data_IF_109274834471
#
_entry.id   IF_109274834471
#
_cell.length_a   1.000
_cell.length_b   1.000
_cell.length_c   1.000
_cell.angle_alpha   90.00
_cell.angle_beta   90.00
_cell.angle_gamma   90.00
#
_symmetry.space_group_name_H-M   'P 1'
#
loop_
_entity.id
_entity.type
_entity.pdbx_description
1 polymer ?
#
# COMPACT_ATOMS: atom_id res chain seq x y z
N UNK A 1 -5.60 37.50 14.44
CA UNK A 1 -4.65 36.91 13.97
C UNK A 1 -4.48 35.13 14.72
N UNK A 2 -5.05 34.44 14.17
CA UNK A 2 -5.05 33.22 14.88
C UNK A 2 -4.09 32.22 14.43
N UNK A 3 -3.46 31.53 15.18
CA UNK A 3 -2.33 30.46 14.72
C UNK A 3 -2.49 29.72 16.48
N UNK A 4 -3.44 28.73 16.57
CA UNK A 4 -3.20 27.37 16.41
C UNK A 4 -1.98 27.13 16.86
N UNK A 5 -2.05 25.57 17.81
CA UNK A 5 -0.44 25.20 18.72
C UNK A 5 -1.52 23.53 18.05
N UNK A 6 -0.32 22.84 17.89
CA UNK A 6 -0.97 21.32 17.19
C UNK A 6 -1.02 19.99 17.55
N UNK A 7 -2.25 19.74 17.12
CA UNK A 7 -2.51 18.46 17.69
C UNK A 7 -0.91 17.13 17.53
N UNK A 8 -0.53 16.73 18.37
CA UNK A 8 -0.19 15.36 18.38
C UNK A 8 0.26 14.70 19.53
N UNK A 9 -0.84 14.40 20.27
CA UNK A 9 -0.92 13.78 21.55
C UNK A 9 0.04 12.36 21.72
N UNK A 10 1.45 13.02 22.25
CA UNK A 10 2.56 11.83 22.91
C UNK A 10 2.12 11.87 24.41
N UNK A 11 1.18 11.75 25.12
CA UNK A 11 1.59 11.33 26.53
C UNK A 11 3.24 11.30 27.09
N UNK A 12 3.81 12.53 27.28
CA UNK A 12 4.94 12.59 27.80
C UNK A 12 5.58 11.91 29.38
N UNK A 13 6.66 10.30 28.81
CA UNK A 13 6.62 9.66 29.26
C UNK A 13 8.41 10.71 30.20
N UNK A 14 8.11 11.13 31.36
CA UNK A 14 9.46 11.27 32.11
C UNK A 14 10.54 12.43 32.03
N UNK A 15 10.62 13.73 32.42
CA UNK A 15 11.66 14.28 33.00
C UNK A 15 12.71 13.25 33.94
N UNK A 16 13.58 12.98 32.91
CA UNK A 16 15.43 12.56 33.69
C UNK A 16 16.46 12.71 33.28
N UNK A 17 16.93 13.21 34.15
CA UNK A 17 18.37 14.00 33.67
C UNK A 17 19.64 13.46 33.77
N UNK A 18 20.34 13.45 32.84
CA UNK A 18 21.85 13.13 32.41
C UNK A 18 22.45 11.63 32.39
N UNK A 19 23.14 11.18 31.38
CA UNK A 19 24.18 10.70 31.04
C UNK A 19 24.51 10.36 29.85
N UNK A 20 25.43 10.69 29.33
CA UNK A 20 26.19 10.70 27.98
C UNK A 20 25.70 9.56 27.15
N UNK A 21 25.65 9.31 25.55
CA UNK A 21 25.31 8.78 25.21
C UNK A 21 24.97 9.55 23.64
N UNK A 22 25.97 9.83 22.92
CA UNK A 22 25.85 10.21 21.68
C UNK A 22 25.11 9.21 20.68
N UNK A 23 23.84 8.98 20.48
CA UNK A 23 23.03 8.38 19.75
C UNK A 23 22.00 9.25 18.83
N UNK A 24 22.46 8.84 17.89
CA UNK A 24 21.92 9.89 16.65
C UNK A 24 20.50 9.60 16.62
N UNK A 25 19.58 10.59 17.16
CA UNK A 25 18.15 10.93 16.87
C UNK A 25 18.24 10.61 15.30
N UNK A 26 18.37 9.64 14.85
CA UNK A 26 17.82 9.46 13.64
C UNK A 26 15.66 9.59 13.51
N UNK A 27 15.95 11.15 12.58
CA UNK A 27 14.73 11.23 12.14
C UNK A 27 14.02 10.65 11.60
N UNK A 28 12.99 9.39 11.81
CA UNK A 28 11.98 9.00 11.16
C UNK A 28 11.56 9.68 10.35
N UNK A 29 11.42 10.57 9.43
CA UNK A 29 10.80 11.12 8.52
C UNK A 29 10.28 9.90 7.86
N UNK A 30 9.38 9.99 8.14
CA UNK A 30 8.05 8.75 7.35
C UNK A 30 8.38 8.82 5.76
N UNK A 31 8.87 7.71 5.38
CA UNK A 31 8.76 7.70 3.73
C UNK A 31 7.53 6.76 3.29
N UNK A 32 6.94 7.33 2.41
CA UNK A 32 5.81 7.07 2.11
C UNK A 32 5.77 5.49 1.76
N UNK A 33 5.20 4.23 2.03
CA UNK A 33 5.26 3.09 1.82
C UNK A 33 6.00 2.71 0.29
N UNK A 34 6.49 1.95 0.24
CA UNK A 34 7.13 1.08 -0.71
C UNK A 34 7.52 -0.19 -1.30
N UNK A 35 6.94 -0.86 -2.60
CA UNK A 35 7.49 -2.17 -2.78
C UNK A 35 7.99 -2.09 -3.96
N UNK A 36 9.08 -3.24 -4.29
CA UNK A 36 10.07 -3.45 -5.41
C UNK A 36 9.93 -4.30 -5.96
N UNK A 37 9.43 -5.08 -7.02
CA UNK A 37 9.55 -6.59 -7.45
C UNK A 37 10.03 -6.72 -8.92
N UNK A 38 10.81 -7.91 -9.07
CA UNK A 38 11.26 -7.89 -10.40
C UNK A 38 10.14 -8.12 -11.44
N UNK A 39 9.77 -7.69 -12.39
CA UNK A 39 8.75 -7.59 -13.68
C UNK A 39 8.29 -9.22 -14.08
N UNK A 40 9.42 -9.92 -14.14
CA UNK A 40 9.20 -11.73 -14.28
C UNK A 40 8.24 -12.08 -13.36
N UNK A 41 8.65 -11.30 -12.22
CA UNK A 41 8.11 -12.36 -11.09
C UNK A 41 6.24 -12.01 -11.39
N UNK A 42 5.73 -11.09 -11.90
CA UNK A 42 4.48 -10.59 -12.03
C UNK A 42 3.49 -11.54 -12.78
N UNK A 43 2.64 -12.49 -13.29
CA UNK A 43 2.15 -13.31 -14.70
C UNK A 43 1.35 -12.44 -15.10
N UNK A 44 1.06 -12.17 -16.85
CA UNK A 44 0.21 -11.18 -17.42
C UNK A 44 -0.80 -12.07 -17.16
N UNK A 45 -1.93 -11.49 -17.05
CA UNK A 45 -3.29 -11.81 -16.64
C UNK A 45 -3.34 -11.66 -15.19
N UNK A 46 -2.88 -11.92 -14.26
CA UNK A 46 -2.84 -11.41 -12.93
C UNK A 46 -1.95 -10.22 -11.98
N UNK A 47 -1.98 -11.05 -10.72
CA UNK A 47 -0.80 -10.45 -9.87
C UNK A 47 -0.33 -11.18 -8.69
N UNK A 48 0.84 -10.38 -7.80
CA UNK A 48 1.10 -10.38 -6.56
C UNK A 48 0.87 -9.65 -6.05
N UNK A 49 1.01 -10.29 -4.78
CA UNK A 49 1.33 -9.32 -3.28
C UNK A 49 2.59 -9.08 -2.76
N UNK A 50 2.67 -7.62 -2.60
CA UNK A 50 4.55 -7.51 -1.85
C UNK A 50 3.64 -6.47 -0.92
N UNK A 51 4.14 -7.10 0.29
CA UNK A 51 3.70 -6.47 1.35
C UNK A 51 2.29 -5.56 1.66
N UNK A 52 1.87 -4.17 1.69
CA UNK A 52 0.75 -3.97 1.64
C UNK A 52 0.55 -3.22 -0.01
N UNK A 53 0.79 -4.17 -0.70
CA UNK A 53 0.84 -3.84 -2.30
C UNK A 53 -0.28 -5.14 -3.54
N UNK A 54 -0.84 -4.78 -4.05
CA UNK A 54 -1.54 -5.55 -4.94
C UNK A 54 -0.29 -5.07 -6.36
N UNK A 55 0.42 -5.86 -7.01
CA UNK A 55 1.10 -5.45 -8.03
C UNK A 55 0.87 -6.48 -9.34
N UNK A 56 -0.17 -6.18 -10.30
CA UNK A 56 -0.44 -6.28 -11.19
C UNK A 56 -0.17 -6.08 -12.64
N UNK A 57 -0.29 -7.31 -14.15
CA UNK A 57 -0.09 -7.05 -14.76
C UNK A 57 -0.61 -7.99 -16.01
N UNK A 58 -1.79 -6.61 -16.03
CA UNK A 58 -3.40 -6.80 -16.86
C UNK A 58 -3.05 -7.49 -18.35
N UNK A 59 -2.23 -6.66 -18.53
CA UNK A 59 -1.60 -7.46 -20.48
C UNK A 59 -0.26 -7.46 -20.07
N UNK A 60 0.62 -7.73 -21.06
CA UNK A 60 1.98 -8.49 -21.54
C UNK A 60 2.60 -6.56 -21.19
N UNK A 61 3.61 -6.51 -20.31
CA UNK A 61 4.53 -5.23 -20.15
C UNK A 61 3.47 -4.00 -19.34
N UNK A 62 2.81 -4.55 -19.15
CA UNK A 62 1.93 -3.08 -18.41
C UNK A 62 1.34 -3.63 -17.05
N UNK A 63 2.09 -2.52 -16.05
CA UNK A 63 2.14 -2.90 -14.76
C UNK A 63 1.12 -1.56 -14.42
N UNK A 64 0.21 -2.18 -12.79
CA UNK A 64 -0.32 -1.29 -12.26
C UNK A 64 0.03 -1.66 -11.11
N UNK A 65 -0.36 -0.67 -9.93
CA UNK A 65 -0.36 -1.30 -8.33
C UNK A 65 -1.79 -0.92 -7.67
N UNK A 66 -1.76 -0.92 -6.72
CA UNK A 66 -2.77 -0.59 -6.24
C UNK A 66 -2.93 -0.66 -4.17
N UNK A 67 -3.19 -0.54 -3.23
CA UNK A 67 -2.85 -0.68 -2.01
C UNK A 67 -3.81 -2.15 -1.71
N UNK A 68 -3.18 -3.18 -0.79
CA UNK A 68 -4.13 -4.08 -0.19
C UNK A 68 -4.62 -4.17 0.46
N UNK A 69 -5.29 -2.65 1.39
CA UNK A 69 -5.98 -2.42 2.04
C UNK A 69 -7.44 -2.48 1.04
N UNK A 70 -8.18 -2.92 1.77
CA UNK A 70 -9.69 -3.05 1.22
C UNK A 70 -10.31 -1.80 1.49
N UNK A 71 -10.83 -0.93 0.35
CA UNK A 71 -11.32 -0.03 0.78
C UNK A 71 -13.11 0.26 1.51
N UNK A 72 -13.53 -1.04 1.83
CA UNK A 72 -14.80 -0.80 2.53
C UNK A 72 -14.45 -0.76 4.76
N UNK A 73 -13.35 -1.48 4.64
CA UNK A 73 -13.34 -1.43 6.41
C UNK A 73 -12.08 -2.17 6.50
N UNK A 74 -11.25 -1.55 5.43
CA UNK A 74 -9.28 -1.37 5.81
C UNK A 74 -9.00 -3.02 6.49
N UNK A 75 -9.18 -3.78 6.06
CA UNK A 75 -9.15 -5.28 6.52
C UNK A 75 -7.83 -5.63 4.84
N UNK A 76 -7.26 -6.53 4.90
CA UNK A 76 -6.73 -6.98 3.99
C UNK A 76 -6.99 -7.68 2.79
N UNK A 77 -6.51 -7.40 1.80
CA UNK A 77 -7.35 -8.12 0.23
C UNK A 77 -6.06 -9.68 0.34
N UNK A 78 -6.81 -10.41 -0.17
CA UNK A 78 -6.24 -12.19 0.66
C UNK A 78 -5.98 -12.90 -0.37
N UNK A 79 -7.30 -12.72 -1.35
CA UNK A 79 -7.28 -13.37 -3.07
C UNK A 79 -6.57 -13.15 -4.10
N UNK A 80 -6.21 -13.78 -4.54
CA UNK A 80 -6.01 -13.55 -6.38
C UNK A 80 -6.90 -14.42 -7.23
N UNK A 81 -7.44 -14.50 -8.16
CA UNK A 81 -8.00 -15.27 -9.08
C UNK A 81 -8.30 -14.43 -10.43
N UNK A 82 -6.97 -14.88 -11.18
CA UNK A 82 -7.12 -14.16 -12.62
C UNK A 82 -6.36 -12.92 -12.53
N UNK A 83 -7.47 -12.68 -13.01
CA UNK A 83 -7.73 -10.96 -13.48
C UNK A 83 -8.67 -10.39 -12.16
N UNK A 84 -9.02 -10.92 -10.94
CA UNK A 84 -9.69 -10.15 -9.89
C UNK A 84 -8.43 -10.49 -8.76
N UNK A 85 -9.23 -9.37 -7.53
CA UNK A 85 -8.52 -9.60 -6.27
C UNK A 85 -9.99 -9.61 -5.68
N UNK A 86 -9.74 -10.75 -4.46
CA UNK A 86 -10.79 -10.63 -3.36
C UNK A 86 -10.37 -10.60 -1.81
N UNK A 87 -11.17 -9.42 -1.33
CA UNK A 87 -11.17 -9.85 0.40
C UNK A 87 -12.24 -10.76 0.86
N UNK A 88 -11.47 -11.73 1.91
CA UNK A 88 -12.36 -12.73 2.10
C UNK A 88 -13.63 -12.20 3.36
N UNK A 89 -13.30 -11.33 4.21
CA UNK A 89 -14.09 -10.45 5.49
C UNK A 89 -16.03 -10.42 5.09
N UNK A 90 -15.86 -9.92 3.82
CA UNK A 90 -16.97 -9.21 3.33
C UNK A 90 -17.26 -9.57 1.63
N UNK A 91 -16.57 -10.48 1.26
CA UNK A 91 -16.40 -11.43 -0.15
C UNK A 91 -16.71 -9.93 -1.43
N UNK A 92 -15.49 -8.95 -1.48
CA UNK A 92 -15.43 -7.69 -1.88
C UNK A 92 -14.56 -8.06 -3.16
N UNK A 93 -14.58 -7.77 -4.41
CA UNK A 93 -14.17 -8.54 -5.81
C UNK A 93 -14.08 -7.13 -6.43
N UNK A 94 -12.56 -7.50 -7.08
CA UNK A 94 -11.87 -6.34 -7.33
C UNK A 94 -11.65 -6.56 -9.23
N UNK A 95 -11.54 -5.54 -10.03
CA UNK A 95 -10.55 -5.49 -11.20
C UNK A 95 -9.19 -5.40 -10.97
N UNK A 96 -8.23 -6.18 -11.38
CA UNK A 96 -6.78 -5.31 -11.56
C UNK A 96 -6.81 -4.84 -13.06
N UNK A 97 -7.44 -4.44 -13.45
CA UNK A 97 -7.44 -3.81 -14.89
C UNK A 97 -7.55 -2.20 -14.80
N UNK A 98 -7.74 -1.65 -13.04
CA UNK A 98 -8.60 -0.70 -12.87
C UNK A 98 -9.18 -0.85 -11.79
N UNK A 99 -9.25 -1.33 -11.12
CA UNK A 99 -9.03 -1.42 -9.39
C UNK A 99 -10.54 -1.28 -9.44
N UNK A 100 -11.83 -1.50 -10.23
CA UNK A 100 -13.09 -1.16 -10.16
C UNK A 100 -13.65 -2.33 -9.23
N UNK A 101 -14.41 -1.77 -8.05
CA UNK A 101 -15.81 -2.90 -7.74
C UNK A 101 -15.94 -3.42 -8.64
N UNK A 102 -16.11 -5.03 -8.57
CA UNK A 102 -16.89 -5.70 -9.22
C UNK A 102 -18.40 -6.21 -8.86
N UNK A 103 -17.61 -6.94 -7.29
CA UNK A 103 -18.63 -7.82 -6.19
C UNK A 103 -18.72 -7.29 -4.92
N UNK A 104 -19.63 -7.34 -4.25
CA UNK A 104 -19.40 -7.24 -2.34
C UNK A 104 -20.14 -5.91 -2.08
N UNK A 105 -19.22 -5.40 -1.10
CA UNK A 105 -20.16 -4.30 -0.33
C UNK A 105 -19.49 -3.35 -0.22
N UNK A 106 -17.97 -3.56 -0.72
CA UNK A 106 -17.05 -2.09 -1.02
C UNK A 106 -17.64 -1.09 -1.90
N UNK A 107 -17.30 0.29 -1.73
CA UNK A 107 -18.07 1.31 -2.68
C UNK A 107 -17.42 2.02 -3.31
N UNK A 108 -15.61 2.29 -2.94
CA UNK A 108 -14.99 2.69 -3.76
C UNK A 108 -13.74 1.69 -4.52
N UNK A 109 -13.22 2.29 -5.11
CA UNK A 109 -12.64 1.20 -6.19
C UNK A 109 -10.84 1.32 -4.79
N UNK A 110 -10.41 -0.16 -5.56
CA UNK A 110 -8.87 -0.04 -5.16
C UNK A 110 -8.46 1.37 -4.86
N UNK A 111 -7.49 1.54 -3.86
CA UNK A 111 -6.45 3.00 -3.82
C UNK A 111 -5.24 2.71 -5.02
N UNK A 112 -5.08 3.02 -6.07
CA UNK A 112 -4.15 3.40 -6.72
C UNK A 112 -2.58 3.38 -6.34
N UNK A 113 -1.49 2.66 -6.57
CA UNK A 113 -0.32 3.18 -6.33
C UNK A 113 0.51 3.59 -7.06
N UNK A 114 1.67 4.52 -7.35
CA UNK A 114 2.35 5.20 -7.92
C UNK A 114 3.28 4.06 -8.86
N UNK A 115 2.91 3.30 -9.84
CA UNK A 115 3.54 2.41 -10.63
C UNK A 115 4.62 2.80 -11.59
N UNK A 116 6.10 2.67 -11.03
CA UNK A 116 7.16 3.08 -11.76
C UNK A 116 7.88 1.60 -12.70
N UNK A 117 8.27 1.57 -13.47
CA UNK A 117 8.96 0.35 -14.40
C UNK A 117 10.57 0.73 -15.02
N UNK A 118 11.31 0.14 -14.43
CA UNK A 118 12.76 1.06 -14.42
C UNK A 118 13.59 -0.57 -14.95
N UNK A 119 14.28 -0.89 -15.97
CA UNK A 119 14.46 -1.42 -16.56
C UNK A 119 13.62 -3.35 -16.12
N UNK A 120 14.70 -4.13 -15.38
CA UNK A 120 13.62 -5.20 -15.00
C UNK A 120 12.71 -5.36 -14.12
N UNK A 121 13.22 -4.11 -13.00
CA UNK A 121 12.03 -3.81 -11.80
C UNK A 121 10.69 -3.34 -12.04
N UNK A 122 9.97 -3.45 -10.78
CA UNK A 122 8.47 -2.75 -10.58
C UNK A 122 8.62 -2.58 -9.71
N UNK A 123 8.30 -0.80 -9.21
CA UNK A 123 8.39 -0.40 -7.98
C UNK A 123 6.47 0.41 -8.05
N UNK A 124 6.25 0.52 -6.74
CA UNK A 124 4.87 0.86 -6.23
C UNK A 124 5.54 1.61 -4.65
N UNK A 125 4.55 2.54 -5.10
CA UNK A 125 4.20 3.77 -3.68
C UNK A 125 3.28 4.09 -3.62
N UNK A 126 2.45 4.65 -2.07
CA UNK A 126 1.30 5.19 -1.56
C UNK A 126 1.41 6.59 -1.21
#
# INVERSE_FOLDING_TARGET
>A
MTIEMPTCSRRLFLLGSATTVAGAFLAACGEAPTAEVAAAEVPVGSAIFVDDFIIAQPTAGTFVAYSRTCPHQNAQIDGINGDTVSCSNHDSVFALADGAVLEGLARDPLTPAETTVTGDVVTATL
#
